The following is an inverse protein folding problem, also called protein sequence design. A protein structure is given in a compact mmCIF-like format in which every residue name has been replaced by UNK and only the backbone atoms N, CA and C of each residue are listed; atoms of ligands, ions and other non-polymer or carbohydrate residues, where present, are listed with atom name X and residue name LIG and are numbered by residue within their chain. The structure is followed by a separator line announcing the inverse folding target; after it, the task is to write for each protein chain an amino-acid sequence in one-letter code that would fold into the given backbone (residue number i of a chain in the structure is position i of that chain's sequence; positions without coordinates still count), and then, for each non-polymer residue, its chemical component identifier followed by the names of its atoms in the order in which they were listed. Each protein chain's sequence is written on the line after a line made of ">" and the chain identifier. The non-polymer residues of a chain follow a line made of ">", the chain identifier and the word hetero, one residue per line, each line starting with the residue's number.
data_IF_512046415589
#
_entry.id   IF_512046415589
#
_cell.length_a   1.000
_cell.length_b   1.000
_cell.length_c   1.000
_cell.angle_alpha   90.00
_cell.angle_beta   90.00
_cell.angle_gamma   90.00
#
_symmetry.space_group_name_H-M   'P 1'
#
loop_
_entity.id
_entity.type
_entity.pdbx_description
1 polymer ?
#
# COMPACT_ATOMS: atom_id res chain seq x y z
N UNK A 1 18.88 -2.95 -11.23
CA UNK A 1 18.39 -3.12 -10.60
C UNK A 1 17.20 -1.78 -10.76
N UNK A 2 16.04 -1.96 -10.94
CA UNK A 2 15.11 -1.06 -10.64
C UNK A 2 14.51 -0.71 -9.38
N UNK A 3 14.49 0.41 -9.07
CA UNK A 3 14.21 1.49 -7.98
C UNK A 3 13.01 1.29 -7.36
N UNK A 4 12.16 1.32 -7.91
CA UNK A 4 10.45 1.22 -7.61
C UNK A 4 10.04 -0.85 -7.77
N UNK A 5 10.99 -1.13 -8.59
CA UNK A 5 10.66 -2.61 -8.18
C UNK A 5 10.95 -3.40 -7.03
N UNK A 6 12.05 -2.74 -6.38
CA UNK A 6 12.46 -3.08 -4.77
C UNK A 6 11.66 -2.10 -3.77
N UNK A 7 10.89 -0.83 -4.24
CA UNK A 7 10.13 -0.26 -3.58
C UNK A 7 9.20 -1.30 -3.19
N UNK A 8 8.40 -1.36 -4.43
CA UNK A 8 7.42 -2.50 -4.49
C UNK A 8 7.08 -3.78 -3.78
N UNK A 9 8.67 -4.46 -4.09
CA UNK A 9 9.08 -5.44 -2.84
C UNK A 9 9.02 -5.71 -1.44
N UNK A 10 9.22 -4.10 -1.25
CA UNK A 10 9.64 -4.02 -0.17
C UNK A 10 8.17 -3.71 0.76
N UNK A 11 7.33 -2.82 0.33
CA UNK A 11 5.79 -2.82 0.84
C UNK A 11 4.97 -4.03 0.49
N UNK A 12 5.30 -5.12 -0.30
CA UNK A 12 4.22 -6.14 -0.68
C UNK A 12 4.88 -7.39 0.71
N UNK A 13 6.43 -7.31 0.82
CA UNK A 13 6.64 -7.82 2.19
C UNK A 13 6.01 -7.44 3.19
N UNK A 14 5.97 -6.24 3.62
CA UNK A 14 5.50 -5.41 4.70
C UNK A 14 3.87 -6.02 4.76
N UNK A 15 3.34 -6.07 4.05
CA UNK A 15 1.81 -5.93 3.50
C UNK A 15 1.84 -7.46 3.81
N UNK A 16 2.48 -8.63 3.59
CA UNK A 16 2.51 -10.16 3.73
C UNK A 16 2.97 -10.15 4.82
N UNK A 17 3.08 -9.54 5.92
CA UNK A 17 3.60 -9.84 7.35
C UNK A 17 2.25 -9.52 8.16
N UNK A 18 1.37 -8.66 7.79
CA UNK A 18 -0.13 -8.14 8.37
C UNK A 18 -0.65 -9.59 8.62
N UNK A 19 -1.30 -9.54 9.78
CA UNK A 19 -1.52 -10.89 10.44
C UNK A 19 -3.06 -10.33 10.74
N UNK A 20 -4.10 -10.68 10.51
CA UNK A 20 -5.59 -10.37 9.86
C UNK A 20 -5.90 -11.74 9.41
N UNK A 21 -5.33 -12.09 8.59
CA UNK A 21 -6.06 -13.74 7.80
C UNK A 21 -6.91 -13.41 6.51
N UNK A 22 -6.63 -11.96 5.95
CA UNK A 22 -7.43 -11.87 5.04
C UNK A 22 -6.34 -11.83 3.53
N UNK A 23 -7.18 -12.57 2.66
CA UNK A 23 -6.59 -12.70 1.21
C UNK A 23 -6.28 -11.21 0.64
N UNK A 24 -4.93 -11.53 -0.10
CA UNK A 24 -4.67 -10.34 -0.96
C UNK A 24 -4.45 -10.40 -2.16
N UNK A 25 -5.43 -9.87 -3.17
CA UNK A 25 -5.30 -9.73 -4.41
C UNK A 25 -3.98 -8.83 -5.08
N UNK A 26 -2.89 -9.65 -5.05
CA UNK A 26 -1.62 -8.99 -5.26
C UNK A 26 -1.40 -8.21 -7.16
N UNK A 27 -0.88 -7.32 -6.93
CA UNK A 27 -1.10 -6.16 -8.50
C UNK A 27 -0.92 -7.42 -9.37
N UNK A 28 -1.61 -7.40 -10.17
CA UNK A 28 -0.85 -8.28 -11.82
C UNK A 28 -0.62 -9.46 -11.73
N UNK A 29 -1.76 -10.27 -10.88
CA UNK A 29 -1.52 -11.59 -10.41
C UNK A 29 -3.22 -12.16 -11.15
N UNK A 30 -3.83 -11.21 -11.24
CA UNK A 30 -5.48 -11.64 -11.74
C UNK A 30 -6.10 -12.91 -10.84
N UNK A 31 -5.96 -11.77 -9.47
CA UNK A 31 -6.86 -12.44 -8.22
C UNK A 31 -8.61 -11.98 -8.58
N UNK A 32 -9.21 -13.41 -8.54
CA UNK A 32 -10.84 -13.73 -8.44
C UNK A 32 -11.44 -13.36 -7.45
N UNK A 33 -12.12 -12.14 -6.63
CA UNK A 33 -12.92 -12.47 -5.38
C UNK A 33 -13.74 -13.13 -5.43
N UNK A 34 -14.06 -13.96 -4.43
CA UNK A 34 -15.04 -14.78 -3.56
C UNK A 34 -16.26 -14.11 -2.94
N UNK A 35 -17.42 -14.28 -3.57
CA UNK A 35 -18.36 -13.75 -3.34
C UNK A 35 -18.74 -14.03 -1.55
N UNK A 36 -18.95 -12.50 -0.96
CA UNK A 36 -18.81 -12.57 0.45
C UNK A 36 -17.77 -12.46 1.17
N UNK A 37 -16.43 -12.75 0.53
CA UNK A 37 -14.87 -12.84 0.85
C UNK A 37 -14.83 -11.34 1.18
N UNK A 38 -14.00 -10.85 2.28
CA UNK A 38 -13.45 -9.48 2.23
C UNK A 38 -11.73 -9.70 2.02
N UNK A 39 -11.07 -9.03 1.16
CA UNK A 39 -9.69 -9.26 0.89
C UNK A 39 -9.24 -7.54 0.63
N UNK A 40 -7.91 -8.03 0.41
CA UNK A 40 -7.08 -6.60 0.59
C UNK A 40 -6.44 -6.62 -0.76
N UNK A 41 -6.42 -5.32 -1.34
CA UNK A 41 -5.91 -5.36 -2.75
C UNK A 41 -5.22 -3.73 -2.96
N UNK A 42 -3.51 -4.76 -3.13
CA UNK A 42 -2.53 -3.39 -2.81
C UNK A 42 -2.22 -2.35 -4.57
N UNK A 43 -2.22 -1.38 -4.48
CA UNK A 43 -1.78 -0.67 -5.82
C UNK A 43 -0.46 0.01 -5.24
N UNK A 44 0.39 0.27 -6.22
CA UNK A 44 1.51 1.12 -6.29
C UNK A 44 1.22 2.15 -7.12
N UNK A 45 1.59 3.20 -7.03
CA UNK A 45 1.70 4.40 -7.51
C UNK A 45 2.60 5.54 -7.38
N UNK A 46 3.60 5.04 -8.11
CA UNK A 46 4.90 6.05 -8.18
C UNK A 46 4.89 7.05 -8.48
N UNK A 47 5.51 8.22 -8.36
CA UNK A 47 5.74 9.42 -8.44
C UNK A 47 6.89 9.90 -9.40
N UNK A 48 7.04 10.73 -10.45
CA UNK A 48 7.80 10.66 -10.78
C UNK A 48 9.21 11.22 -10.10
N UNK A 49 10.21 11.03 -10.26
CA UNK A 49 11.28 10.68 -9.78
C UNK A 49 12.42 12.41 -9.80
N UNK A 50 12.53 12.63 -9.09
CA UNK A 50 13.23 14.09 -8.67
C UNK A 50 14.76 14.43 -7.94
N UNK A 51 15.35 15.23 -8.57
CA UNK A 51 17.10 15.25 -8.52
C UNK A 51 17.12 16.08 -6.89
N UNK A 52 17.22 15.21 -5.76
CA UNK A 52 17.18 15.94 -4.45
C UNK A 52 18.23 16.63 -4.27
N UNK A 53 19.73 16.18 -5.06
CA UNK A 53 21.20 17.35 -4.81
C UNK A 53 21.59 17.91 -5.75
N UNK A 54 22.19 18.70 -5.82
CA UNK A 54 22.66 19.03 -6.95
C UNK A 54 23.94 18.25 -7.55
N UNK A 55 24.06 18.67 -8.98
CA UNK A 55 25.43 18.29 -9.62
C UNK A 55 24.76 16.88 -10.89
N UNK A 56 25.64 16.97 -11.53
CA UNK A 56 25.45 15.69 -12.30
C UNK A 56 25.51 14.11 -11.80
N UNK A 57 26.31 14.29 -10.70
CA UNK A 57 25.53 12.67 -9.62
C UNK A 57 25.16 13.42 -8.67
N UNK A 58 23.91 14.32 -8.74
CA UNK A 58 23.17 14.19 -7.71
C UNK A 58 22.06 13.09 -7.12
N UNK A 59 21.73 12.72 -5.85
CA UNK A 59 20.72 11.60 -5.59
C UNK A 59 19.50 12.12 -6.49
N UNK A 60 18.63 11.01 -6.96
CA UNK A 60 17.14 11.00 -6.90
C UNK A 60 16.71 10.67 -6.25
N UNK A 61 15.36 11.55 -5.50
CA UNK A 61 14.33 11.46 -4.74
C UNK A 61 13.33 10.51 -5.12
N UNK A 62 13.03 9.04 -5.20
CA UNK A 62 11.96 8.30 -5.43
C UNK A 62 10.67 8.42 -4.76
N UNK A 63 9.59 8.82 -4.67
CA UNK A 63 8.38 8.78 -4.11
C UNK A 63 6.82 8.65 -4.46
N UNK A 64 5.91 8.22 -3.86
CA UNK A 64 5.29 7.71 -3.81
C UNK A 64 3.90 6.88 -2.89
N UNK A 65 3.06 6.64 -3.84
CA UNK A 65 1.76 6.29 -2.57
C UNK A 65 1.86 4.82 -3.03
N UNK A 66 1.69 3.88 -1.53
CA UNK A 66 1.47 2.29 -1.77
C UNK A 66 -0.37 2.28 -1.07
N UNK A 67 -0.94 2.12 -1.86
CA UNK A 67 -2.74 2.11 -1.74
C UNK A 67 -2.75 1.04 -1.45
N UNK A 68 -3.94 0.60 -0.31
CA UNK A 68 -4.13 -0.69 -0.22
C UNK A 68 -5.43 -0.41 0.32
N UNK A 69 -6.46 -0.85 -0.84
CA UNK A 69 -8.15 -0.77 -0.81
C UNK A 69 -8.07 -2.37 0.51
N UNK A 70 -9.21 -1.85 1.15
CA UNK A 70 -9.49 -3.00 2.28
C UNK A 70 -11.21 -2.86 1.40
N UNK A 71 -11.19 -4.63 0.68
CA UNK A 71 -12.60 -4.28 0.26
C UNK A 71 -13.49 -5.64 0.93
N UNK A 72 -14.90 -5.20 1.34
CA UNK A 72 -15.43 -5.91 1.73
C UNK A 72 -16.78 -5.61 1.24
N UNK A 73 -17.77 -6.91 1.70
CA UNK A 73 -18.96 -7.40 1.17
C UNK A 73 -20.12 -6.24 1.50
N UNK A 74 -20.79 -5.87 0.70
CA UNK A 74 -21.90 -4.99 1.22
C UNK A 74 -22.64 -5.48 1.62
N UNK A 75 -23.27 -4.70 3.08
CA UNK A 75 -24.38 -5.56 3.84
C UNK A 75 -23.86 -5.88 5.00
N UNK A 76 -22.50 -5.87 5.11
CA UNK A 76 -21.90 -6.18 6.85
C UNK A 76 -21.68 -4.80 7.42
N UNK A 77 -22.18 -3.34 6.78
CA UNK A 77 -22.00 -2.31 7.32
C UNK A 77 -20.39 -1.71 7.22
N UNK A 78 -20.50 -0.67 8.09
CA UNK A 78 -18.91 -0.37 7.91
C UNK A 78 -17.80 -0.33 8.83
N UNK A 79 -18.10 -0.94 10.00
CA UNK A 79 -17.52 -1.35 11.72
C UNK A 79 -15.89 -2.06 10.90
N UNK A 80 -16.24 -3.32 10.02
CA UNK A 80 -15.04 -4.27 9.98
C UNK A 80 -14.49 -3.40 8.71
N UNK A 81 -14.89 -3.04 7.74
CA UNK A 81 -13.91 -2.52 6.38
C UNK A 81 -13.03 -1.39 7.37
N UNK A 82 -13.81 -0.29 8.64
CA UNK A 82 -12.91 0.68 9.33
C UNK A 82 -12.08 0.02 10.11
N UNK A 83 -12.57 -1.10 10.80
CA UNK A 83 -11.52 -1.58 11.73
C UNK A 83 -10.42 -2.20 11.38
N UNK A 84 -10.22 -2.87 9.66
CA UNK A 84 -9.18 -3.50 9.06
C UNK A 84 -8.45 -2.31 8.34
N UNK A 85 -8.59 -0.89 7.90
CA UNK A 85 -7.86 0.00 7.50
C UNK A 85 -7.70 0.47 8.74
N UNK A 86 -8.40 0.66 9.63
CA UNK A 86 -6.77 1.17 10.52
C UNK A 86 -5.68 0.51 11.44
N UNK A 87 -6.15 -0.58 11.20
CA UNK A 87 -5.00 -1.88 11.06
C UNK A 87 -3.93 -1.60 10.07
N UNK A 88 -4.24 -1.45 8.81
CA UNK A 88 -3.48 -1.41 8.19
C UNK A 88 -2.92 -0.26 8.09
N UNK A 89 -3.55 0.94 8.36
CA UNK A 89 -2.90 2.56 8.95
C UNK A 89 -1.99 2.29 9.92
N UNK A 90 -1.75 1.50 10.90
CA UNK A 90 -0.80 1.36 12.14
C UNK A 90 0.17 0.56 11.67
N UNK A 91 -0.44 -0.66 10.67
CA UNK A 91 1.05 -1.52 10.06
C UNK A 91 1.64 -0.79 9.34
N UNK A 92 1.31 0.24 8.52
CA UNK A 92 2.55 1.32 7.49
C UNK A 92 2.35 3.03 7.90
N UNK A 93 3.02 2.85 9.64
CA UNK A 93 1.99 4.52 10.20
C UNK A 93 3.64 4.94 9.61
N UNK A 94 3.74 6.28 10.05
CA UNK A 94 4.74 7.42 9.63
C UNK A 94 5.77 6.81 10.63
N UNK A 95 6.87 7.22 9.75
CA UNK A 95 8.40 6.79 10.54
C UNK A 95 8.55 5.12 10.54
N UNK A 96 7.92 4.43 10.03
CA UNK A 96 7.96 3.23 9.50
C UNK A 96 9.17 3.39 8.28
N UNK A 97 10.07 2.15 8.37
CA UNK A 97 11.52 2.18 7.66
C UNK A 97 11.19 0.74 7.22
N UNK A 98 11.12 0.83 5.94
CA UNK A 98 11.13 -0.45 5.00
C UNK A 98 12.36 -1.10 4.31
N UNK A 99 12.98 -2.05 4.35
CA UNK A 99 14.23 -2.57 3.75
C UNK A 99 13.59 -3.52 2.77
N UNK A 100 14.36 -3.12 1.01
CA UNK A 100 14.31 -3.53 0.40
C UNK A 100 15.10 -5.02 0.28
N UNK A 101 14.64 -6.37 -0.60
CA UNK A 101 15.68 -7.15 -0.83
C UNK A 101 17.15 -6.67 -1.34
N UNK A 102 17.19 -5.48 -2.21
CA UNK A 102 18.58 -4.83 -2.80
C UNK A 102 19.03 -4.01 -1.52
N UNK A 103 18.87 -3.98 -0.67
CA UNK A 103 18.63 -2.55 0.62
C UNK A 103 18.81 -1.50 0.61
N UNK A 104 17.87 -0.89 -0.19
CA UNK A 104 16.98 0.44 -0.51
C UNK A 104 15.97 0.29 1.29
N UNK A 105 16.55 1.98 1.39
CA UNK A 105 15.80 2.35 2.47
C UNK A 105 14.50 3.12 2.24
N UNK A 106 13.47 2.38 2.58
CA UNK A 106 12.23 3.33 2.16
C UNK A 106 11.64 3.94 3.50
N UNK A 107 11.29 5.16 3.70
CA UNK A 107 10.51 5.75 4.47
C UNK A 107 8.97 6.10 4.41
N UNK A 108 8.40 5.38 5.24
CA UNK A 108 6.91 5.51 5.17
C UNK A 108 6.64 6.90 5.86
N UNK A 109 5.94 8.66 5.06
CA UNK A 109 5.95 9.61 5.44
C UNK A 109 4.51 9.76 6.15
N UNK A 110 3.36 9.01 5.94
CA UNK A 110 2.17 9.19 6.37
C UNK A 110 1.50 7.91 5.58
N UNK A 111 0.28 7.39 6.48
CA UNK A 111 -0.76 6.43 6.07
C UNK A 111 -2.21 6.75 6.52
N UNK A 112 -3.21 7.22 5.37
CA UNK A 112 -4.21 7.80 5.98
C UNK A 112 -5.56 6.91 5.17
N UNK A 113 -6.49 6.89 5.67
CA UNK A 113 -8.16 6.54 5.04
C UNK A 113 -8.54 7.30 4.19
N UNK A 114 -9.19 6.61 3.01
CA UNK A 114 -9.81 7.99 2.07
C UNK A 114 -11.05 7.79 1.89
N UNK A 115 -11.66 8.38 1.13
CA UNK A 115 -13.40 8.27 1.22
C UNK A 115 -13.93 6.75 0.96
N UNK A 116 -14.85 6.12 1.23
CA UNK A 116 -15.29 5.14 0.88
C UNK A 116 -16.10 5.63 -0.65
N UNK A 117 -15.97 3.69 -1.87
CA UNK A 117 -16.40 3.69 -2.67
C UNK A 117 -17.05 2.67 -2.77
N UNK A 118 -18.42 2.74 -3.08
CA UNK A 118 -19.74 1.18 -3.01
C UNK A 118 -20.20 1.42 -4.54
N UNK A 119 -19.56 0.16 -4.72
CA UNK A 119 -19.75 -0.65 -6.22
C UNK A 119 -20.31 -1.65 -6.47
N UNK A 120 -21.28 -2.11 -7.17
CA UNK A 120 -21.72 -3.79 -7.01
C UNK A 120 -22.27 -3.91 -5.95
N UNK A 121 -21.69 -4.79 -5.37
CA UNK A 121 -21.82 -5.90 -3.97
C UNK A 121 -20.27 -5.65 -3.22
N UNK A 122 -19.52 -4.53 -3.36
CA UNK A 122 -18.53 -4.14 -2.53
C UNK A 122 -18.48 -3.14 -1.78
N UNK A 123 -17.85 -3.14 -0.66
CA UNK A 123 -17.98 -1.94 -0.12
C UNK A 123 -16.11 -1.50 -0.04
N UNK A 124 -15.51 -0.10 -0.49
CA UNK A 124 -13.62 -0.38 -0.92
C UNK A 124 -13.58 0.68 0.18
N UNK A 125 -12.61 0.54 1.09
CA UNK A 125 -12.10 1.92 2.08
C UNK A 125 -10.05 1.34 1.65
N UNK A 126 -10.01 3.02 1.06
CA UNK A 126 -8.84 2.77 0.63
C UNK A 126 -7.72 3.59 1.61
N UNK A 127 -6.48 2.55 1.54
CA UNK A 127 -5.97 3.19 2.71
C UNK A 127 -4.42 3.62 1.68
N UNK A 128 -4.17 5.13 2.06
CA UNK A 128 -2.86 5.71 0.84
C UNK A 128 -1.77 5.92 2.08
N UNK A 129 -0.63 5.22 1.56
CA UNK A 129 0.68 5.15 2.27
C UNK A 129 1.74 6.06 1.39
N UNK A 130 2.00 7.23 2.01
CA UNK A 130 3.19 7.82 1.08
C UNK A 130 4.47 7.33 1.85
N UNK A 131 5.18 7.74 0.93
CA UNK A 131 6.82 6.95 1.15
C UNK A 131 7.74 7.99 0.27
N UNK A 132 9.17 7.84 0.73
CA UNK A 132 10.15 8.62 -0.51
C UNK A 132 11.13 7.81 -0.50
N UNK A 133 12.01 7.71 -0.93
CA UNK A 133 13.40 6.69 -0.56
C UNK A 133 14.65 7.57 -1.77
N UNK A 134 15.56 7.34 -1.42
CA UNK A 134 17.12 7.99 -2.37
C UNK A 134 17.94 6.74 -2.85
#
# INVERSE_FOLDING_TARGET
>A
MSVFSEIQKAFNGRLASLTGGLPVAWEGTGYTPEPGQAFLKPHFLPATPFQATLGENGLNRHAGVFQVSVVYPLGDGWGGPLTTAETVVEHFKRGTRLASPGGLDVVLTGAGIGPAIVEQEWYTLPVSVSFYCY
#
